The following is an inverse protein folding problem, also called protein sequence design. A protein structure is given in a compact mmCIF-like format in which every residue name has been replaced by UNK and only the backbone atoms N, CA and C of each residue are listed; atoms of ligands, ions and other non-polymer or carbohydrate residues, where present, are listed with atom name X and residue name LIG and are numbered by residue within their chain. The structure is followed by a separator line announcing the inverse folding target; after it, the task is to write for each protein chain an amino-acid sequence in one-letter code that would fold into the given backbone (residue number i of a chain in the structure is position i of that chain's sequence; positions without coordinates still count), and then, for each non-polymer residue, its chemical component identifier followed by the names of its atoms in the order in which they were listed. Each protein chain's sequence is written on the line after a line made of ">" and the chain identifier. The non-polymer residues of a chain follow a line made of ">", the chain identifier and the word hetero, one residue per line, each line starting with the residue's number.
data_IF_999385424820
#
_entry.id   IF_999385424820
#
_cell.length_a   1.000
_cell.length_b   1.000
_cell.length_c   1.000
_cell.angle_alpha   90.00
_cell.angle_beta   90.00
_cell.angle_gamma   90.00
#
_symmetry.space_group_name_H-M   'P 1'
#
loop_
_entity.id
_entity.type
_entity.pdbx_description
1 polymer ?
#
# COMPACT_ATOMS: atom_id res chain seq x y z
N UNK A 1 -19.41 -14.68 8.78
CA UNK A 1 -17.62 -13.71 8.41
C UNK A 1 -18.13 -12.47 7.34
N UNK A 2 -19.58 -12.63 6.46
CA UNK A 2 -20.13 -11.26 6.15
C UNK A 2 -20.66 -10.37 6.65
N UNK A 3 -20.48 -10.51 8.17
CA UNK A 3 -21.43 -9.45 8.99
C UNK A 3 -19.73 -8.55 9.44
N UNK A 4 -18.38 -9.39 9.49
CA UNK A 4 -17.07 -9.13 9.57
C UNK A 4 -16.49 -8.03 7.94
N UNK A 5 -16.95 -8.78 6.82
CA UNK A 5 -16.25 -7.85 6.06
C UNK A 5 -17.54 -6.64 4.93
N UNK A 6 -18.98 -6.71 6.08
CA UNK A 6 -19.19 -5.69 6.01
C UNK A 6 -18.95 -4.44 6.67
N UNK A 7 -17.96 -4.35 7.96
CA UNK A 7 -17.81 -3.48 9.31
C UNK A 7 -18.92 -4.01 9.73
N UNK A 8 -20.19 -4.63 10.00
CA UNK A 8 -20.56 -4.48 11.13
C UNK A 8 -20.35 -4.71 12.66
N UNK A 9 -18.98 -5.49 12.73
CA UNK A 9 -18.09 -5.86 13.73
C UNK A 9 -17.23 -5.57 14.09
N UNK A 10 -16.71 -3.95 13.83
CA UNK A 10 -15.45 -3.24 13.84
C UNK A 10 -15.00 -2.71 15.33
N UNK A 11 -16.03 -3.04 16.13
CA UNK A 11 -15.64 -2.09 17.34
C UNK A 11 -15.40 -3.71 17.77
N UNK A 12 -15.81 -5.10 17.55
CA UNK A 12 -15.20 -6.38 18.05
C UNK A 12 -13.25 -6.73 17.94
N UNK A 13 -12.88 -5.55 17.18
CA UNK A 13 -11.14 -5.53 16.95
C UNK A 13 -10.83 -4.54 17.89
N UNK A 14 -10.30 -4.35 19.02
CA UNK A 14 -9.87 -3.47 19.43
C UNK A 14 -8.42 -3.31 19.65
N UNK A 15 -7.70 -4.29 19.25
CA UNK A 15 -6.13 -4.56 18.94
C UNK A 15 -5.25 -2.95 18.19
N UNK A 16 -4.05 -2.68 19.20
CA UNK A 16 -3.74 -1.75 18.18
C UNK A 16 -2.60 -2.21 17.39
N UNK A 17 -2.00 -1.05 16.82
CA UNK A 17 -0.57 -1.85 15.71
C UNK A 17 0.40 -2.16 16.20
N UNK A 18 0.55 -1.40 17.57
CA UNK A 18 1.87 -2.03 18.34
C UNK A 18 1.44 -3.12 19.31
N UNK A 19 1.50 -4.68 18.90
CA UNK A 19 1.64 -5.57 19.36
C UNK A 19 2.73 -7.04 19.16
N UNK A 20 2.82 -7.95 19.22
CA UNK A 20 3.87 -8.74 18.92
C UNK A 20 3.92 -8.91 17.64
N UNK A 21 5.13 -9.17 16.63
CA UNK A 21 5.24 -9.29 15.16
C UNK A 21 4.53 -11.00 14.42
N UNK A 22 4.37 -11.98 15.67
CA UNK A 22 3.61 -13.20 15.23
C UNK A 22 2.12 -13.15 14.64
N UNK A 23 1.77 -12.16 15.00
CA UNK A 23 -0.07 -12.04 14.85
C UNK A 23 -0.46 -12.71 15.21
N UNK A 24 -0.20 -13.50 16.32
CA UNK A 24 -1.48 -14.06 17.06
C UNK A 24 -2.49 -13.63 17.57
N UNK A 25 -2.32 -12.65 18.12
CA UNK A 25 -3.35 -11.76 19.28
C UNK A 25 -4.20 -11.29 18.12
N UNK A 26 -4.54 -10.71 16.71
CA UNK A 26 -4.70 -10.30 15.57
C UNK A 26 -5.66 -11.82 15.00
N UNK A 27 -4.99 -12.93 15.21
CA UNK A 27 -5.72 -14.09 14.40
C UNK A 27 -6.39 -14.63 15.31
N UNK A 28 -6.35 -14.50 16.42
CA UNK A 28 -7.21 -15.16 17.58
C UNK A 28 -8.05 -14.23 17.86
N UNK A 29 -8.22 -13.21 17.68
CA UNK A 29 -9.43 -12.00 17.84
C UNK A 29 -10.16 -12.63 16.67
N UNK A 30 -10.14 -13.01 15.52
CA UNK A 30 -10.86 -12.86 14.35
C UNK A 30 -11.44 -14.31 14.66
N UNK A 31 -10.65 -15.34 15.31
CA UNK A 31 -11.39 -16.79 15.57
C UNK A 31 -12.02 -16.14 16.49
N UNK A 32 -11.95 -15.59 17.47
CA UNK A 32 -13.05 -15.49 18.45
C UNK A 32 -14.21 -15.05 18.54
N UNK A 33 -14.17 -13.96 17.31
CA UNK A 33 -14.91 -13.15 17.18
C UNK A 33 -16.31 -13.83 16.04
N UNK A 34 -15.39 -14.59 15.41
CA UNK A 34 -16.35 -15.61 14.23
C UNK A 34 -17.19 -16.83 15.24
N UNK A 35 -16.43 -16.95 16.22
CA UNK A 35 -17.04 -18.62 16.70
C UNK A 35 -18.13 -17.70 18.00
N UNK A 36 -17.83 -16.76 19.23
CA UNK A 36 -18.66 -16.17 19.61
C UNK A 36 -19.65 -15.55 19.12
N UNK A 37 -19.75 -14.93 17.46
CA UNK A 37 -20.78 -14.63 16.76
C UNK A 37 -21.53 -15.49 16.04
N UNK A 38 -21.09 -16.70 15.89
CA UNK A 38 -22.02 -18.15 15.20
C UNK A 38 -23.03 -18.38 16.54
N UNK A 39 -22.11 -18.72 17.30
CA UNK A 39 -22.79 -19.36 18.52
C UNK A 39 -24.04 -18.41 19.23
N UNK A 40 -24.21 -16.67 19.10
CA UNK A 40 -25.45 -15.85 19.47
C UNK A 40 -26.03 -16.00 17.98
N UNK A 41 -25.85 -16.45 16.86
CA UNK A 41 -26.66 -16.21 15.61
C UNK A 41 -27.43 -17.82 15.82
N UNK A 42 -27.42 -18.83 16.38
CA UNK A 42 -27.64 -20.37 16.72
C UNK A 42 -28.36 -19.73 18.03
N UNK A 43 -29.03 -18.41 18.82
CA UNK A 43 -29.76 -17.98 19.64
C UNK A 43 -29.05 -18.33 21.21
N UNK A 44 -27.48 -18.69 21.46
CA UNK A 44 -26.78 -19.01 22.36
C UNK A 44 -26.63 -17.23 23.20
N UNK A 45 -26.02 -17.46 24.00
CA UNK A 45 -25.69 -16.09 25.11
C UNK A 45 -23.91 -15.98 24.78
N UNK A 46 -23.49 -15.06 24.41
CA UNK A 46 -21.79 -14.76 25.35
C UNK A 46 -21.52 -15.06 26.61
N UNK A 47 -22.38 -15.46 27.58
CA UNK A 47 -22.23 -15.71 28.93
C UNK A 47 -22.10 -17.41 28.98
N UNK A 48 -22.73 -17.65 28.09
CA UNK A 48 -22.34 -19.35 28.33
C UNK A 48 -21.36 -20.37 28.19
N UNK A 49 -21.43 -21.22 29.20
CA UNK A 49 -19.76 -21.50 29.43
C UNK A 49 -19.24 -22.47 28.10
N UNK A 50 -20.41 -23.14 27.73
CA UNK A 50 -19.90 -23.96 26.56
C UNK A 50 -20.57 -23.15 24.90
N UNK A 51 -19.65 -23.16 23.98
CA UNK A 51 -20.02 -22.39 23.02
C UNK A 51 -20.23 -23.39 21.56
N UNK A 52 -21.42 -23.00 20.75
CA UNK A 52 -21.81 -24.03 19.55
C UNK A 52 -20.15 -24.39 18.78
N UNK A 53 -19.09 -23.10 18.71
CA UNK A 53 -17.88 -23.16 17.87
C UNK A 53 -16.65 -22.93 19.10
N UNK A 54 -15.78 -23.48 18.67
CA UNK A 54 -14.44 -23.61 19.87
C UNK A 54 -13.33 -22.64 18.72
N UNK A 55 -12.75 -21.47 18.76
CA UNK A 55 -11.79 -20.81 18.13
C UNK A 55 -11.06 -21.11 17.68
N UNK A 56 -10.39 -22.75 18.77
CA UNK A 56 -8.93 -22.67 18.37
C UNK A 56 -9.76 -24.65 17.27
N UNK A 57 -10.20 -25.23 18.02
CA UNK A 57 -10.61 -26.49 17.27
C UNK A 57 -11.48 -26.01 16.26
N UNK A 58 -12.12 -25.36 16.01
CA UNK A 58 -13.39 -25.39 14.86
C UNK A 58 -12.75 -24.27 13.66
N UNK A 59 -12.45 -23.15 14.23
CA UNK A 59 -12.48 -21.82 13.56
C UNK A 59 -10.99 -22.06 13.01
N UNK A 60 -9.96 -21.94 13.88
CA UNK A 60 -8.61 -21.86 13.50
C UNK A 60 -8.33 -23.82 13.13
N UNK A 61 -9.41 -24.41 12.78
CA UNK A 61 -8.70 -25.58 12.38
C UNK A 61 -7.93 -25.92 11.03
N UNK A 62 -6.81 -26.28 11.01
CA UNK A 62 -6.06 -26.95 9.74
C UNK A 62 -4.57 -25.41 9.63
N UNK A 63 -4.95 -24.92 10.62
CA UNK A 63 -4.07 -23.35 10.43
C UNK A 63 -3.80 -23.14 11.33
N UNK A 64 -2.39 -21.79 11.71
CA UNK A 64 -1.53 -21.27 12.66
C UNK A 64 -1.91 -20.23 12.01
N UNK A 65 -1.34 -19.42 13.33
CA UNK A 65 -1.03 -17.67 13.30
C UNK A 65 0.41 -17.56 12.49
N UNK A 66 0.94 -18.47 12.01
CA UNK A 66 2.57 -18.22 11.63
C UNK A 66 2.06 -18.55 10.11
N UNK A 67 0.78 -19.01 10.09
CA UNK A 67 0.89 -18.96 8.13
C UNK A 67 -0.36 -18.06 7.84
N UNK A 68 -1.59 -17.90 8.82
CA UNK A 68 -2.35 -16.88 8.37
C UNK A 68 -1.98 -16.01 8.43
N UNK A 69 -1.41 -15.10 9.50
CA UNK A 69 -1.09 -13.76 9.79
C UNK A 69 -0.28 -13.23 8.65
N UNK A 70 0.88 -13.88 7.97
CA UNK A 70 1.79 -13.26 6.91
C UNK A 70 0.94 -13.36 5.60
N UNK A 71 0.51 -14.38 5.50
CA UNK A 71 -1.33 -14.48 4.11
C UNK A 71 -2.08 -13.26 4.14
N UNK A 72 -2.61 -13.05 5.72
CA UNK A 72 -3.09 -12.01 5.61
C UNK A 72 -2.30 -10.23 5.25
N UNK A 73 -1.43 -10.42 5.53
CA UNK A 73 -0.34 -9.29 5.15
C UNK A 73 0.01 -9.02 3.65
N UNK A 74 0.30 -10.12 3.10
CA UNK A 74 -0.03 -10.54 1.44
C UNK A 74 -0.67 -9.91 0.91
N UNK A 75 -2.27 -10.39 1.14
CA UNK A 75 -3.29 -9.77 0.43
C UNK A 75 -3.73 -8.44 0.68
N UNK A 76 -3.56 -8.18 2.14
CA UNK A 76 -3.62 -6.20 1.91
C UNK A 76 -2.65 -5.87 1.53
N UNK A 77 -1.46 -5.81 1.53
CA UNK A 77 -0.43 -5.58 0.42
C UNK A 77 -0.61 -5.33 -0.80
N UNK A 78 -0.84 -6.57 -1.57
CA UNK A 78 -1.17 -6.73 -2.65
C UNK A 78 -2.16 -6.19 -2.96
N UNK A 79 -3.46 -5.73 -2.63
CA UNK A 79 -4.66 -5.27 -2.23
C UNK A 79 -4.50 -3.88 -2.26
N UNK A 80 -4.16 -2.94 -1.43
CA UNK A 80 -3.58 -1.81 -1.64
C UNK A 80 -2.54 -1.19 -2.73
N UNK A 81 -2.01 -2.17 -2.80
CA UNK A 81 -0.72 -1.20 -4.19
C UNK A 81 -1.71 -1.51 -5.63
N UNK A 82 -2.84 -2.32 -6.03
CA UNK A 82 -3.60 -2.84 -7.09
C UNK A 82 -4.18 -1.81 -7.12
N UNK A 83 -5.30 -1.75 -6.25
CA UNK A 83 -6.40 -0.88 -5.69
C UNK A 83 -6.26 0.97 -5.78
N UNK A 84 -5.07 0.96 -5.08
CA UNK A 84 -5.05 2.52 -4.30
C UNK A 84 -3.76 2.92 -5.37
N UNK A 85 -2.69 2.25 -4.78
CA UNK A 85 -1.07 3.18 -5.15
C UNK A 85 -1.35 3.34 -6.80
N UNK A 86 -1.02 1.70 -7.37
CA UNK A 86 -0.67 1.67 -8.35
C UNK A 86 -1.82 2.86 -9.44
N UNK A 87 -3.11 3.00 -9.34
CA UNK A 87 -4.11 3.91 -9.98
C UNK A 87 -3.44 5.47 -9.52
N UNK A 88 -3.61 5.72 -8.42
CA UNK A 88 -2.81 6.92 -8.21
C UNK A 88 -1.59 7.63 -8.94
N UNK A 89 -0.48 6.59 -8.85
CA UNK A 89 0.87 6.88 -9.73
C UNK A 89 0.58 7.21 -11.57
N UNK A 90 -0.37 6.31 -11.85
CA UNK A 90 -0.82 6.01 -13.15
C UNK A 90 -1.18 7.20 -13.30
N UNK A 91 -2.47 7.80 -12.75
CA UNK A 91 -3.17 8.85 -12.52
C UNK A 91 -2.01 10.76 -12.81
N UNK A 92 -0.88 10.67 -11.74
CA UNK A 92 -0.13 11.37 -11.63
C UNK A 92 0.69 11.03 -13.20
N UNK A 93 1.43 10.22 -13.41
CA UNK A 93 2.12 10.01 -14.02
C UNK A 93 1.15 10.44 -15.73
N UNK A 94 0.02 10.13 -16.12
CA UNK A 94 -0.82 10.86 -17.02
C UNK A 94 -0.99 12.01 -17.33
N UNK A 95 -1.02 12.80 -16.30
CA UNK A 95 -1.49 13.77 -16.49
C UNK A 95 -0.13 14.64 -16.36
N UNK A 96 1.43 14.15 -15.99
CA UNK A 96 2.24 14.74 -16.80
C UNK A 96 2.39 15.11 -17.44
N UNK A 97 2.18 13.45 -18.54
CA UNK A 97 2.46 12.78 -20.06
C UNK A 97 1.76 13.91 -20.34
N UNK A 98 0.42 14.68 -20.42
CA UNK A 98 -0.35 15.22 -21.00
C UNK A 98 0.32 16.60 -21.38
N UNK A 99 0.50 17.30 -20.00
CA UNK A 99 0.88 18.80 -19.64
C UNK A 99 2.80 18.83 -20.03
N UNK A 100 3.70 17.71 -20.60
CA UNK A 100 4.58 17.40 -21.15
C UNK A 100 3.83 18.12 -22.67
N UNK A 101 3.31 16.89 -23.19
CA UNK A 101 2.93 17.44 -24.50
C UNK A 101 2.32 18.64 -24.62
N UNK A 102 1.70 19.44 -24.22
CA UNK A 102 0.98 20.46 -24.05
C UNK A 102 2.43 21.92 -24.28
N UNK A 103 2.75 21.93 -23.14
CA UNK A 103 3.86 22.70 -23.22
C UNK A 103 5.40 22.27 -23.71
N UNK A 104 5.67 21.54 -24.85
CA UNK A 104 6.60 21.56 -25.68
C UNK A 104 7.23 22.47 -26.04
N UNK A 105 6.53 24.01 -26.81
CA UNK A 105 6.22 24.83 -27.39
C UNK A 105 7.14 25.60 -26.65
N UNK A 106 7.02 25.64 -25.03
CA UNK A 106 7.57 26.50 -24.22
C UNK A 106 8.96 26.42 -23.68
N UNK A 107 9.80 27.19 -24.24
CA UNK A 107 11.22 27.48 -24.26
C UNK A 107 11.84 27.84 -23.04
N UNK A 108 12.37 27.55 -21.96
CA UNK A 108 12.95 27.91 -20.88
C UNK A 108 14.61 27.53 -20.47
N UNK A 109 15.04 28.16 -19.90
CA UNK A 109 16.41 28.02 -19.43
C UNK A 109 16.08 26.59 -18.55
N UNK A 110 17.34 26.00 -18.99
CA UNK A 110 17.99 24.83 -18.13
C UNK A 110 18.92 25.14 -17.25
N UNK A 111 18.89 24.31 -15.85
CA UNK A 111 19.79 24.64 -14.81
C UNK A 111 20.35 23.47 -14.72
N UNK A 112 21.60 23.74 -13.87
CA UNK A 112 22.40 22.96 -13.62
C UNK A 112 23.27 23.51 -12.59
N UNK A 113 23.41 22.96 -11.18
CA UNK A 113 23.84 23.47 -9.95
C UNK A 113 22.89 24.67 -9.33
N UNK A 114 21.39 24.92 -9.88
CA UNK A 114 20.72 26.39 -9.59
C UNK A 114 21.54 27.04 -10.65
N UNK A 115 22.32 27.05 -11.70
CA UNK A 115 23.09 28.15 -11.96
C UNK A 115 22.40 28.09 -14.07
N UNK A 116 22.28 29.12 -15.06
CA UNK A 116 21.92 29.49 -16.01
C UNK A 116 22.49 28.26 -16.64
N UNK A 117 22.16 27.22 -17.76
CA UNK A 117 22.78 26.08 -18.61
C UNK A 117 22.26 26.76 -19.68
N UNK A 118 21.92 25.20 -20.55
CA UNK A 118 21.44 25.17 -22.15
C UNK A 118 19.89 25.73 -22.35
N UNK A 119 19.21 26.08 -22.78
CA UNK A 119 17.81 25.91 -23.39
C UNK A 119 17.24 24.96 -23.51
N UNK A 120 16.21 24.47 -22.49
CA UNK A 120 15.21 23.11 -23.10
C UNK A 120 13.64 23.75 -23.16
N UNK A 121 12.94 22.37 -23.20
CA UNK A 121 11.19 23.08 -23.26
C UNK A 121 10.55 22.87 -21.86
N UNK A 122 9.73 23.56 -21.19
CA UNK A 122 8.93 22.99 -20.25
C UNK A 122 8.90 21.46 -20.32
N UNK A 123 7.51 21.24 -21.34
CA UNK A 123 7.58 19.90 -21.76
C UNK A 123 8.62 18.74 -21.52
N UNK A 124 9.63 19.22 -21.97
CA UNK A 124 10.56 18.61 -21.96
C UNK A 124 11.50 18.14 -20.04
N UNK A 125 11.27 18.95 -19.86
CA UNK A 125 11.50 19.02 -17.88
C UNK A 125 10.27 18.16 -17.67
N UNK A 126 9.08 18.56 -17.76
CA UNK A 126 7.64 17.27 -17.27
C UNK A 126 7.81 16.11 -17.60
N UNK A 127 8.39 16.22 -18.70
CA UNK A 127 8.65 14.57 -19.57
C UNK A 127 9.30 13.24 -18.79
N UNK A 128 10.61 13.95 -17.94
CA UNK A 128 11.61 13.56 -16.70
C UNK A 128 10.63 13.09 -15.71
N UNK A 129 9.81 13.88 -15.43
CA UNK A 129 9.07 13.50 -14.34
C UNK A 129 7.81 12.20 -14.91
N UNK A 130 7.48 11.92 -15.71
CA UNK A 130 6.42 11.09 -16.48
C UNK A 130 7.41 9.82 -16.28
N UNK A 131 8.77 9.90 -17.01
CA UNK A 131 9.47 8.40 -17.13
C UNK A 131 9.94 7.80 -15.64
N UNK A 132 9.80 9.00 -14.92
CA UNK A 132 10.54 8.64 -13.14
C UNK A 132 9.21 7.77 -12.75
N UNK A 133 7.82 8.24 -13.08
CA UNK A 133 6.83 7.33 -12.21
C UNK A 133 6.89 6.45 -13.29
N UNK A 134 6.66 6.30 -14.78
CA UNK A 134 6.38 4.82 -15.56
C UNK A 134 7.96 3.70 -14.90
N UNK A 135 8.84 4.43 -14.61
CA UNK A 135 9.84 3.33 -14.15
C UNK A 135 9.43 2.80 -13.02
N UNK A 136 8.63 3.99 -11.82
CA UNK A 136 8.73 3.55 -11.23
C UNK A 136 7.33 2.33 -10.99
N UNK A 137 6.38 2.85 -11.30
CA UNK A 137 5.09 1.89 -11.88
C UNK A 137 6.00 0.21 -12.03
N UNK A 138 6.80 0.38 -13.19
CA UNK A 138 7.25 -0.79 -13.43
C UNK A 138 8.14 -1.29 -12.49
N UNK A 139 8.59 -0.80 -11.44
CA UNK A 139 9.44 -1.36 -10.20
C UNK A 139 8.10 -2.16 -9.58
N UNK A 140 7.22 -1.91 -9.47
CA UNK A 140 5.57 -2.24 -8.44
C UNK A 140 5.57 -3.52 -9.07
N UNK A 141 5.25 -3.39 -10.27
CA UNK A 141 4.66 -4.15 -10.96
C UNK A 141 5.31 -5.34 -10.53
N UNK A 142 6.79 -5.57 -10.55
CA UNK A 142 7.41 -6.31 -10.87
C UNK A 142 7.86 -6.71 -9.75
N UNK A 143 7.16 -6.65 -8.41
CA UNK A 143 7.03 -6.76 -6.86
C UNK A 143 5.36 -7.78 -6.62
N UNK A 144 4.80 -8.22 -7.66
CA UNK A 144 3.56 -8.57 -7.54
C UNK A 144 3.48 -9.72 -7.59
N UNK A 145 4.16 -10.44 -8.53
CA UNK A 145 4.09 -11.68 -8.77
C UNK A 145 4.34 -12.63 -7.23
N UNK A 146 5.76 -12.48 -6.47
CA UNK A 146 6.27 -12.35 -5.33
C UNK A 146 5.43 -12.29 -4.10
N UNK A 147 4.92 -11.05 -4.39
CA UNK A 147 3.84 -10.97 -3.17
C UNK A 147 2.53 -11.47 -2.68
N UNK A 148 2.28 -12.18 -4.33
CA UNK A 148 0.96 -13.08 -4.70
C UNK A 148 0.79 -14.62 -4.03
N UNK A 149 1.91 -15.13 -3.34
CA UNK A 149 2.84 -16.26 -3.01
C UNK A 149 2.14 -16.03 -2.00
N UNK A 150 0.84 -17.54 -0.99
CA UNK A 150 0.65 -17.26 0.34
C UNK A 150 1.49 -18.49 0.95
N UNK A 151 1.33 -17.86 2.25
CA UNK A 151 1.96 -18.91 3.34
C UNK A 151 1.05 -20.03 3.88
N UNK A 152 -0.41 -19.49 3.79
CA UNK A 152 -1.20 -20.80 4.40
C UNK A 152 -0.88 -22.16 3.11
N UNK A 153 -1.55 -22.93 4.71
CA UNK A 153 -1.04 -24.29 4.63
C UNK A 153 0.03 -24.56 5.10
N UNK A 154 1.06 -24.07 5.03
CA UNK A 154 2.09 -24.75 6.31
C UNK A 154 2.12 -24.88 7.66
N UNK A 155 1.01 -23.97 8.12
CA UNK A 155 0.87 -24.66 9.71
C UNK A 155 1.46 -24.18 10.64
N UNK A 156 2.73 -24.43 11.26
CA UNK A 156 2.99 -24.00 12.82
C UNK A 156 4.36 -24.13 11.82
N UNK A 157 5.09 -24.68 11.06
CA UNK A 157 6.50 -24.30 10.76
C UNK A 157 6.53 -24.63 9.41
N UNK A 158 5.55 -24.83 8.71
CA UNK A 158 5.71 -24.72 7.12
C UNK A 158 5.59 -26.58 6.55
N UNK A 159 5.33 -27.15 7.42
CA UNK A 159 5.08 -28.76 6.65
C UNK A 159 3.87 -29.17 6.34
N UNK A 160 2.64 -28.26 6.74
CA UNK A 160 1.35 -28.60 6.45
C UNK A 160 0.45 -29.42 7.38
N UNK A 161 1.23 -30.12 8.46
CA UNK A 161 0.92 -30.98 9.76
C UNK A 161 -0.67 -30.58 10.00
N UNK A 162 -1.46 -31.43 10.22
CA UNK A 162 -3.15 -31.56 10.02
C UNK A 162 -3.95 -30.77 9.40
N UNK A 163 -3.21 -30.51 7.95
CA UNK A 163 -3.95 -30.07 6.77
C UNK A 163 -4.20 -31.13 5.92
N UNK A 164 -5.68 -31.27 5.35
CA UNK A 164 -6.02 -32.45 4.41
C UNK A 164 -5.44 -32.00 3.20
N UNK A 165 -5.11 -33.04 2.39
CA UNK A 165 -4.45 -33.09 1.28
C UNK A 165 -4.94 -32.02 0.19
N UNK A 166 -3.97 -31.51 -0.41
CA UNK A 166 -4.56 -30.37 -1.42
C UNK A 166 -5.21 -29.05 -0.40
N UNK A 167 -4.62 -28.57 0.53
CA UNK A 167 -5.51 -27.75 1.21
C UNK A 167 -4.77 -26.40 0.86
N UNK A 168 -3.70 -26.47 0.85
CA UNK A 168 -2.96 -25.00 0.28
C UNK A 168 -3.14 -24.97 -0.87
N UNK A 169 -3.34 -25.31 -1.95
CA UNK A 169 -3.56 -24.97 -3.18
C UNK A 169 -5.36 -24.52 -3.27
N UNK A 170 -5.78 -25.16 -2.65
CA UNK A 170 -7.51 -24.79 -2.73
C UNK A 170 -7.45 -23.71 -1.91
N UNK A 171 -7.02 -23.33 -0.50
CA UNK A 171 -7.52 -22.20 0.30
C UNK A 171 -6.62 -21.03 -0.67
N UNK A 172 -5.59 -20.87 -0.90
CA UNK A 172 -5.17 -19.72 -2.63
C UNK A 172 -6.10 -19.33 -3.22
N UNK A 173 -6.54 -20.57 -3.93
CA UNK A 173 -7.52 -20.70 -5.33
C UNK A 173 -8.67 -19.85 -4.43
N UNK A 174 -9.61 -20.42 -3.87
CA UNK A 174 -10.46 -19.84 -2.69
C UNK A 174 -10.62 -17.93 -2.39
N UNK A 175 -9.06 -17.90 -2.08
CA UNK A 175 -8.28 -16.39 -1.62
C UNK A 175 -8.50 -15.61 -3.25
N UNK A 176 -8.25 -16.42 -4.02
CA UNK A 176 -7.75 -15.76 -5.32
C UNK A 176 -9.57 -15.25 -5.77
N UNK A 177 -10.45 -16.43 -6.19
CA UNK A 177 -11.50 -16.09 -6.21
C UNK A 177 -12.53 -15.38 -5.54
N UNK A 178 -12.42 -15.30 -4.30
CA UNK A 178 -13.18 -14.18 -3.46
C UNK A 178 -12.47 -12.60 -3.43
N UNK A 179 -11.06 -12.61 -3.61
CA UNK A 179 -10.87 -11.05 -3.94
C UNK A 179 -10.44 -10.54 -5.72
N UNK A 180 -10.36 -11.65 -6.37
CA UNK A 180 -10.58 -11.46 -7.87
C UNK A 180 -8.90 -10.91 -8.29
N UNK A 181 -8.30 -11.22 -7.14
CA UNK A 181 -6.74 -11.52 -7.61
C UNK A 181 -6.20 -12.76 -7.80
N UNK A 182 -4.24 -12.89 -8.27
CA UNK A 182 -4.01 -13.71 -8.82
C UNK A 182 -3.08 -14.33 -7.74
N UNK A 183 -3.74 -14.73 -6.29
CA UNK A 183 -3.11 -15.25 -5.51
C UNK A 183 -2.99 -17.04 -6.07
N UNK A 184 -1.39 -17.44 -5.07
CA UNK A 184 -1.17 -18.69 -5.48
C UNK A 184 -0.69 -19.04 -4.13
N UNK A 185 -0.23 -20.14 -3.80
CA UNK A 185 0.13 -20.91 -2.94
C UNK A 185 1.47 -20.60 -3.23
N UNK A 186 2.78 -20.02 -2.31
CA UNK A 186 4.18 -20.18 -1.78
C UNK A 186 4.33 -21.44 -2.26
N UNK A 187 5.23 -22.11 -2.84
CA UNK A 187 6.36 -22.92 -3.41
C UNK A 187 6.86 -23.69 -2.46
N UNK A 188 7.97 -22.34 -1.49
CA UNK A 188 8.27 -22.82 -0.56
C UNK A 188 7.43 -22.40 0.94
N UNK A 189 6.42 -23.32 1.85
CA UNK A 189 6.28 -23.02 3.26
C UNK A 189 7.16 -22.13 4.14
N UNK A 190 8.10 -23.15 4.20
CA UNK A 190 9.37 -22.86 4.68
C UNK A 190 9.55 -20.96 5.03
N UNK A 191 9.98 -20.96 4.14
CA UNK A 191 10.54 -19.48 3.65
C UNK A 191 9.51 -18.17 3.59
N UNK A 192 7.96 -18.50 3.10
CA UNK A 192 6.99 -17.86 3.43
C UNK A 192 5.95 -18.00 4.50
N UNK A 193 6.56 -18.51 5.49
CA UNK A 193 5.89 -18.63 6.91
C UNK A 193 7.35 -17.34 7.89
N UNK A 194 8.36 -18.19 7.56
CA UNK A 194 9.61 -17.62 8.35
C UNK A 194 10.27 -16.12 7.70
N UNK A 195 10.18 -15.63 6.80
CA UNK A 195 10.55 -14.66 6.03
C UNK A 195 9.48 -13.37 5.35
N UNK A 196 10.27 -12.03 5.30
CA UNK A 196 8.62 -11.09 4.72
C UNK A 196 9.66 -10.52 3.80
N UNK A 197 10.15 -11.05 3.03
CA UNK A 197 11.09 -10.64 1.73
C UNK A 197 10.37 -10.48 0.90
N UNK A 198 9.20 -10.64 0.39
CA UNK A 198 7.95 -10.00 -0.42
C UNK A 198 7.82 -8.80 -0.08
N UNK A 199 7.42 -8.73 1.33
CA UNK A 199 6.51 -7.73 1.54
C UNK A 199 8.01 -6.10 1.33
N UNK A 200 9.24 -6.52 1.96
CA UNK A 200 10.38 -6.07 2.11
C UNK A 200 10.64 -5.60 0.59
N UNK A 201 10.47 -6.59 -0.51
CA UNK A 201 10.84 -6.08 -2.28
C UNK A 201 10.01 -5.72 -2.60
N UNK A 202 8.32 -5.53 -1.89
CA UNK A 202 7.56 -4.11 -2.53
C UNK A 202 7.47 -2.79 -2.14
N UNK A 203 8.39 -2.67 -0.43
CA UNK A 203 8.56 -1.56 -0.01
C UNK A 203 9.84 -0.92 -0.16
N UNK A 204 11.00 -1.63 -0.87
CA UNK A 204 11.75 -0.88 -1.96
C UNK A 204 11.21 -0.60 -2.86
N UNK A 205 10.37 -1.21 -3.82
CA UNK A 205 9.97 -0.05 -5.02
C UNK A 205 9.14 0.85 -4.56
N UNK A 206 8.49 0.90 -3.31
CA UNK A 206 7.32 1.93 -3.21
C UNK A 206 8.29 3.16 -2.74
N UNK A 207 9.88 3.09 -2.16
CA UNK A 207 11.03 3.68 -1.84
C UNK A 207 11.37 4.45 -3.09
N UNK A 208 11.59 3.38 -4.18
CA UNK A 208 12.06 4.30 -5.55
C UNK A 208 11.18 4.80 -6.14
N UNK A 209 9.90 4.83 -5.87
CA UNK A 209 8.75 6.02 -6.01
C UNK A 209 8.86 6.91 -5.51
N UNK A 210 8.68 7.16 -3.78
CA UNK A 210 9.11 8.23 -3.26
C UNK A 210 10.03 8.81 -3.21
N UNK A 211 11.02 8.32 -3.78
CA UNK A 211 12.40 9.42 -4.50
C UNK A 211 11.84 9.90 -5.49
N UNK A 212 11.08 9.78 -6.37
CA UNK A 212 11.02 10.46 -7.28
C UNK A 212 9.78 11.39 -7.04
N UNK A 213 9.20 10.83 -6.37
CA UNK A 213 8.09 12.23 -5.71
C UNK A 213 8.88 13.31 -5.10
N UNK A 214 9.72 13.07 -4.31
CA UNK A 214 10.28 14.32 -3.06
C UNK A 214 11.00 14.94 -4.66
N UNK A 215 12.04 14.56 -5.77
CA UNK A 215 12.07 15.08 -6.62
C UNK A 215 11.48 15.98 -7.24
N UNK A 216 10.24 15.43 -7.84
CA UNK A 216 8.91 16.25 -8.14
C UNK A 216 8.13 17.07 -7.54
N UNK A 217 8.15 17.02 -6.33
CA UNK A 217 7.43 17.79 -5.71
C UNK A 217 8.38 19.37 -5.34
N UNK A 218 9.82 18.97 -4.86
CA UNK A 218 10.98 19.81 -4.68
C UNK A 218 10.79 20.72 -5.76
N UNK A 219 10.90 19.77 -6.75
CA UNK A 219 11.45 20.90 -8.46
C UNK A 219 9.63 21.82 -8.25
N UNK A 220 8.86 21.47 -8.86
CA UNK A 220 7.24 21.78 -8.73
C UNK A 220 7.60 23.21 -7.42
N UNK A 221 7.60 22.92 -6.52
CA UNK A 221 7.48 24.00 -5.41
C UNK A 221 8.60 25.10 -5.72
N UNK A 222 9.67 24.96 -6.29
CA UNK A 222 10.83 25.73 -6.24
C UNK A 222 10.88 26.58 -7.66
N UNK A 223 10.15 25.74 -8.80
CA UNK A 223 9.83 26.60 -9.85
C UNK A 223 8.78 27.53 -10.01
N UNK A 224 7.73 27.32 -8.91
CA UNK A 224 6.19 28.20 -8.73
C UNK A 224 6.93 29.45 -7.22
N UNK A 225 8.24 29.25 -6.83
CA UNK A 225 8.25 29.99 -5.67
C UNK A 225 8.54 31.71 -6.05
N UNK A 226 8.43 32.24 -5.14
CA UNK A 226 8.37 33.84 -5.49
C UNK A 226 6.91 34.43 -5.43
N UNK A 227 6.22 34.97 -6.43
CA UNK A 227 7.08 35.32 -8.14
C UNK A 227 8.01 36.43 -8.08
N UNK A 228 8.19 37.22 -7.03
CA UNK A 228 8.94 38.34 -7.34
C UNK A 228 10.11 38.06 -6.49
N UNK A 229 10.47 37.51 -5.24
CA UNK A 229 11.77 37.43 -5.01
C UNK A 229 12.04 35.68 -5.26
N UNK A 230 11.74 34.63 -5.93
CA UNK A 230 11.65 33.41 -6.06
C UNK A 230 12.02 32.95 -7.90
N UNK A 231 11.86 31.87 -8.29
CA UNK A 231 11.74 31.38 -9.95
C UNK A 231 11.01 31.96 -10.23
N UNK A 232 9.27 31.67 -9.85
CA UNK A 232 8.53 32.07 -10.45
C UNK A 232 7.91 31.85 -12.06
N UNK A 233 8.50 31.12 -12.67
CA UNK A 233 8.50 29.76 -13.43
C UNK A 233 7.06 29.45 -14.12
N UNK A 234 6.51 28.66 -13.15
CA UNK A 234 5.57 28.42 -12.74
C UNK A 234 4.36 28.35 -11.48
N UNK A 235 3.31 28.77 -12.17
CA UNK A 235 2.09 28.96 -11.70
C UNK A 235 1.18 27.62 -10.94
N UNK A 236 1.13 27.51 -9.46
CA UNK A 236 0.17 26.58 -9.42
C UNK A 236 -0.89 26.96 -8.89
N UNK A 237 -2.18 25.70 -8.57
CA UNK A 237 -3.51 25.75 -8.11
C UNK A 237 -3.80 27.05 -7.18
N UNK A 238 -4.48 28.04 -6.80
CA UNK A 238 -5.16 28.71 -5.16
C UNK A 238 -5.90 27.26 -4.77
N UNK A 239 -5.32 26.11 -4.16
CA UNK A 239 -5.91 25.38 -3.35
C UNK A 239 -6.88 25.50 -2.12
N UNK A 240 -6.21 26.44 -1.42
CA UNK A 240 -6.58 26.95 -0.24
C UNK A 240 -6.01 28.26 0.67
N UNK A 241 -6.50 28.83 1.14
CA UNK A 241 -5.48 30.47 1.84
C UNK A 241 -4.36 30.30 2.49
N UNK A 242 -3.30 30.66 1.53
CA UNK A 242 -1.82 30.16 2.10
C UNK A 242 -1.19 31.00 3.47
N UNK A 243 -2.33 32.07 3.54
CA UNK A 243 -1.76 32.75 5.01
C UNK A 243 -3.15 33.48 5.37
N UNK A 244 -2.83 33.97 7.28
CA UNK A 244 -3.94 34.34 7.79
C UNK A 244 -3.90 36.16 7.69
N UNK A 245 -2.66 36.46 7.33
CA UNK A 245 -2.13 37.89 7.32
C UNK A 245 -1.68 38.51 6.38
N UNK A 246 -1.78 37.21 5.12
CA UNK A 246 -1.16 37.92 3.71
C UNK A 246 -2.19 37.79 2.84
N UNK A 247 -2.98 38.57 2.63
CA UNK A 247 -4.23 37.86 1.33
C UNK A 247 -3.25 37.74 -0.18
N UNK A 248 -3.52 36.73 -0.56
CA UNK A 248 -3.28 36.19 -2.07
C UNK A 248 -1.82 35.26 -2.12
N UNK A 249 -1.52 35.16 -0.90
CA UNK A 249 -0.11 33.89 -0.93
C UNK A 249 -0.59 32.88 -0.69
N UNK A 250 -0.18 32.41 -2.09
CA UNK A 250 -0.22 30.87 -2.15
C UNK A 250 0.74 29.91 -1.74
N UNK A 251 0.23 29.12 -0.88
CA UNK A 251 1.57 28.10 -0.46
C UNK A 251 1.61 26.64 -1.35
N UNK A 252 2.53 26.62 -1.58
CA UNK A 252 2.59 24.68 -2.06
C UNK A 252 2.67 23.70 -1.39
N UNK A 253 1.11 23.98 -0.57
CA UNK A 253 0.77 22.51 0.55
C UNK A 253 0.79 21.38 0.14
N UNK A 254 0.35 21.03 -1.11
CA UNK A 254 0.55 19.59 -1.77
C UNK A 254 1.55 19.25 -1.72
N UNK A 255 2.55 19.81 -2.73
CA UNK A 255 4.07 19.37 -2.98
C UNK A 255 4.95 19.41 -1.29
N UNK A 256 4.42 20.13 -0.42
CA UNK A 256 5.01 20.12 1.46
C UNK A 256 4.53 18.61 1.95
N UNK A 257 3.40 18.08 1.76
CA UNK A 257 2.39 16.97 2.34
C UNK A 257 2.87 16.04 1.76
N UNK A 258 3.64 15.88 -0.26
CA UNK A 258 3.36 14.72 -0.89
C UNK A 258 5.18 14.51 -0.01
N UNK A 259 6.20 15.46 0.41
CA UNK A 259 7.63 15.81 0.51
C UNK A 259 7.67 15.26 2.08
N UNK A 260 6.27 15.15 2.96
CA UNK A 260 6.45 14.65 3.93
C UNK A 260 6.14 13.30 3.96
N UNK A 261 5.05 12.91 3.27
CA UNK A 261 5.07 11.47 2.82
C UNK A 261 6.43 10.17 2.37
N UNK A 262 6.72 11.10 1.48
CA UNK A 262 8.08 10.56 0.85
C UNK A 262 9.05 10.45 1.63
N UNK A 263 9.16 11.30 2.65
CA UNK A 263 10.28 10.74 3.90
C UNK A 263 10.30 9.71 4.83
N UNK A 264 8.68 9.84 5.23
CA UNK A 264 7.98 8.96 5.79
C UNK A 264 8.25 7.51 4.84
N UNK A 265 8.07 7.23 3.90
CA UNK A 265 8.56 6.10 2.91
C UNK A 265 9.31 5.55 2.93
N UNK A 266 9.98 6.67 2.72
CA UNK A 266 12.12 6.26 2.77
C UNK A 266 12.74 5.53 4.38
N UNK A 267 12.16 6.23 5.30
CA UNK A 267 12.33 6.07 6.49
C UNK A 267 11.95 4.44 7.50
N UNK A 268 10.70 3.71 6.39
CA UNK A 268 10.34 3.15 6.80
C UNK A 268 11.25 2.02 6.32
#
# INVERSE_FOLDING_TARGET
>A
CDEILAGKLDDQFPLVVWQTGSGTQSNMNVNEVIAYRGHVLQGGSLNDKEKFLHPNDDVNKSQSSNDTFPTAMHIAAYQILKEVTIPGITTLKNTLDAKSAAYMHIVKIGRTHFMDATPLTLGQEISGYASQLKHGLKAIHNTLDHLSELALGGTAVGTGINTPKGYSENVAKHIANLTGLPFVTAENKFEALAAHDAIVEAHGALKTVAVSLMKIANDVRMLSSGPRSGIGEIFIPDNEPGSSIMPGKVNPTQCEALSMIAVQVMGN
#
